data_IF_703318494532
#
_entry.id   IF_703318494532
#
_cell.length_a   1.000
_cell.length_b   1.000
_cell.length_c   1.000
_cell.angle_alpha   90.00
_cell.angle_beta   90.00
_cell.angle_gamma   90.00
#
_symmetry.space_group_name_H-M   'P 1'
#
loop_
_entity.id
_entity.type
_entity.pdbx_description
1 polymer ?
#
# COMPACT_ATOMS: atom_id res chain seq x y z
N UNK A 1 -8.65 0.40 -24.97
CA UNK A 1 -7.28 0.04 -24.38
C UNK A 1 -7.53 -0.98 -23.10
N UNK A 2 -7.26 -1.96 -22.81
CA UNK A 2 -7.63 -3.13 -21.82
C UNK A 2 -6.43 -2.68 -20.95
N UNK A 3 -6.81 -3.17 -19.48
CA UNK A 3 -5.67 -3.13 -18.43
C UNK A 3 -4.31 -3.09 -18.15
N UNK A 4 -3.83 -4.48 -19.32
CA UNK A 4 -2.78 -5.19 -19.02
C UNK A 4 -1.63 -4.24 -20.32
N UNK A 5 -3.00 -3.72 -21.37
CA UNK A 5 -2.23 -2.69 -22.47
C UNK A 5 -1.56 -1.21 -22.00
N UNK A 6 -2.26 -1.01 -20.67
CA UNK A 6 -1.93 0.50 -19.76
C UNK A 6 -0.78 0.24 -18.77
N UNK A 7 -0.39 -1.05 -18.57
CA UNK A 7 1.05 -1.23 -17.41
C UNK A 7 2.17 -0.62 -18.00
N UNK A 8 2.34 -0.61 -19.43
CA UNK A 8 3.95 -0.30 -19.84
C UNK A 8 3.63 1.28 -19.72
N UNK A 9 2.29 1.86 -19.71
CA UNK A 9 1.80 3.45 -20.09
C UNK A 9 1.99 4.51 -19.41
N UNK A 10 2.08 5.65 -19.36
CA UNK A 10 2.03 6.63 -18.46
C UNK A 10 1.06 6.27 -16.85
N UNK A 11 -0.34 5.75 -17.69
CA UNK A 11 -1.40 5.37 -16.64
C UNK A 11 -0.66 4.36 -16.01
N UNK A 12 0.02 2.97 -15.99
CA UNK A 12 0.68 2.29 -15.54
C UNK A 12 1.30 2.64 -14.23
N UNK A 13 2.33 3.31 -14.81
CA UNK A 13 3.05 4.01 -13.46
C UNK A 13 2.44 4.79 -12.65
N UNK A 14 1.74 5.57 -13.13
CA UNK A 14 0.93 6.87 -12.12
C UNK A 14 0.03 5.79 -11.47
N UNK A 15 -0.13 4.80 -11.71
CA UNK A 15 -1.13 3.57 -11.02
C UNK A 15 -0.59 2.76 -9.47
N UNK A 16 0.70 2.58 -10.13
CA UNK A 16 1.49 1.13 -9.16
C UNK A 16 2.32 2.10 -8.33
N UNK A 17 3.34 3.43 -9.02
CA UNK A 17 4.31 3.68 -8.24
C UNK A 17 3.89 4.47 -7.24
N UNK A 18 2.62 5.20 -6.38
CA UNK A 18 2.49 5.59 -5.33
C UNK A 18 2.02 4.41 -4.17
N UNK A 19 1.77 3.10 -4.79
CA UNK A 19 1.89 1.84 -4.02
C UNK A 19 3.13 1.67 -3.36
N UNK A 20 4.17 1.34 -4.44
CA UNK A 20 5.29 0.90 -4.18
C UNK A 20 6.48 1.87 -3.21
N UNK A 21 6.10 3.02 -3.54
CA UNK A 21 6.48 4.64 -2.88
C UNK A 21 6.02 3.75 -0.90
N UNK A 22 4.66 3.91 -0.80
CA UNK A 22 4.16 3.71 0.30
C UNK A 22 4.86 2.36 0.97
N UNK A 23 4.76 1.37 0.06
CA UNK A 23 5.39 -0.16 0.77
C UNK A 23 6.56 0.20 1.22
N UNK A 24 7.57 0.76 0.12
CA UNK A 24 8.94 1.58 0.98
C UNK A 24 9.08 2.22 1.91
N UNK A 25 8.56 3.25 1.91
CA UNK A 25 8.09 3.68 3.51
C UNK A 25 7.54 3.28 4.75
N UNK A 26 7.24 1.89 4.05
CA UNK A 26 7.05 0.62 5.47
C UNK A 26 7.70 -0.33 5.96
N UNK A 27 8.60 -0.40 4.83
CA UNK A 27 9.91 -0.98 5.03
C UNK A 27 10.96 -0.26 5.26
N UNK A 28 11.15 0.94 4.98
CA UNK A 28 12.30 1.33 5.56
C UNK A 28 12.00 1.50 7.17
N UNK A 29 10.68 2.18 7.74
CA UNK A 29 10.40 2.23 9.06
C UNK A 29 10.61 1.17 9.88
N UNK A 30 10.53 -0.25 9.50
CA UNK A 30 10.97 -1.35 10.08
C UNK A 30 12.09 -1.62 10.40
N UNK A 31 12.72 -2.24 11.67
CA UNK A 31 13.95 -1.95 11.98
C UNK A 31 14.43 -3.67 11.58
N UNK A 32 13.92 -4.50 11.28
CA UNK A 32 14.17 -5.58 11.30
C UNK A 32 13.47 -6.46 9.79
N UNK A 33 13.46 -5.67 8.94
CA UNK A 33 12.46 -5.99 7.93
C UNK A 33 12.72 -7.65 7.19
N UNK A 34 11.75 -8.19 7.21
CA UNK A 34 11.37 -9.54 6.87
C UNK A 34 12.31 -10.11 5.69
N UNK A 35 11.52 -11.50 5.39
CA UNK A 35 12.42 -11.80 4.17
C UNK A 35 11.49 -10.97 3.09
N UNK A 36 12.37 -10.36 2.08
CA UNK A 36 11.53 -9.64 0.97
C UNK A 36 10.54 -10.38 0.00
N UNK A 37 10.73 -11.75 0.07
CA UNK A 37 10.02 -12.67 -0.90
C UNK A 37 8.77 -12.63 -0.17
N UNK A 38 8.65 -12.68 1.08
CA UNK A 38 7.36 -12.89 1.74
C UNK A 38 6.97 -11.13 1.81
N UNK A 39 7.04 -10.69 1.40
CA UNK A 39 6.79 -8.55 1.42
C UNK A 39 5.65 -8.45 -0.38
N UNK A 40 6.87 -9.75 -1.17
CA UNK A 40 6.62 -9.39 -2.40
C UNK A 40 5.30 -10.34 -2.92
N UNK A 41 5.78 -11.47 -2.17
CA UNK A 41 4.18 -12.26 -2.35
C UNK A 41 3.08 -12.21 -1.91
N UNK A 42 3.14 -11.36 -0.70
CA UNK A 42 1.90 -10.70 -0.30
C UNK A 42 1.75 -8.93 -1.05
N UNK A 43 2.39 -8.24 -1.44
CA UNK A 43 1.58 -7.31 -2.54
C UNK A 43 1.50 -8.18 -3.99
N UNK A 44 1.79 -9.39 -4.27
CA UNK A 44 1.66 -9.89 -5.66
C UNK A 44 0.05 -10.48 -5.41
N UNK A 45 -0.41 -11.08 -4.22
CA UNK A 45 -1.23 -11.77 -3.73
C UNK A 45 -2.60 -10.90 -3.92
N UNK A 46 -1.69 -9.55 -2.69
CA UNK A 46 -2.81 -8.50 -2.58
C UNK A 46 -3.70 -8.13 -3.94
N UNK A 47 -2.54 -7.78 -4.99
CA UNK A 47 -3.41 -7.64 -6.36
C UNK A 47 -3.83 -8.69 -6.81
N UNK A 48 -3.68 -9.50 -6.81
CA UNK A 48 -4.10 -10.81 -7.27
C UNK A 48 -5.65 -11.07 -6.68
N UNK A 49 -5.52 -10.69 -5.20
CA UNK A 49 -6.82 -10.84 -4.81
C UNK A 49 -8.05 -10.23 -4.64
N UNK A 50 -8.15 -9.13 -5.69
CA UNK A 50 -9.15 -8.50 -6.50
C UNK A 50 -9.93 -9.33 -7.44
N UNK A 51 -9.45 -10.42 -8.85
CA UNK A 51 -10.55 -11.53 -9.02
C UNK A 51 -11.08 -12.21 -8.11
N UNK A 52 -11.26 -12.34 -6.95
CA UNK A 52 -11.72 -12.59 -5.95
C UNK A 52 -13.13 -12.24 -5.76
N UNK A 53 -13.19 -11.01 -5.84
CA UNK A 53 -14.27 -10.24 -5.54
C UNK A 53 -16.03 -10.72 -5.80
N UNK A 54 -15.67 -11.27 -7.43
CA UNK A 54 -17.18 -11.75 -7.72
C UNK A 54 -17.52 -12.46 -6.73
N UNK A 55 -16.70 -13.50 -6.21
CA UNK A 55 -17.06 -14.39 -5.70
C UNK A 55 -17.61 -13.95 -4.15
N UNK A 56 -16.46 -13.11 -3.41
CA UNK A 56 -16.69 -12.68 -2.38
C UNK A 56 -18.38 -12.02 -2.08
N UNK A 57 -18.51 -11.14 -3.03
CA UNK A 57 -19.95 -10.31 -2.93
C UNK A 57 -21.15 -11.58 -3.12
N UNK A 58 -20.91 -12.61 -3.33
CA UNK A 58 -22.26 -13.07 -3.57
C UNK A 58 -23.22 -13.30 -2.34
N UNK A 59 -22.33 -13.99 -0.84
CA UNK A 59 -23.08 -13.69 -0.18
C UNK A 59 -24.00 -12.04 0.35
N UNK A 60 -23.57 -11.40 -0.08
CA UNK A 60 -24.09 -9.89 0.55
C UNK A 60 -24.73 -9.60 -0.72
N UNK A 61 -25.18 -9.90 -1.95
CA UNK A 61 -26.20 -9.63 -2.90
C UNK A 61 -27.67 -9.71 -2.45
N UNK A 62 -28.11 -10.43 -1.14
CA UNK A 62 -29.50 -10.32 -0.95
C UNK A 62 -29.48 -9.10 0.38
N UNK A 63 -28.32 -8.55 0.94
CA UNK A 63 -28.53 -7.50 1.45
C UNK A 63 -27.87 -6.40 0.85
N UNK A 64 -27.94 -6.18 -0.75
CA UNK A 64 -27.94 -4.99 -1.38
C UNK A 64 -29.03 -4.95 -1.69
N UNK A 65 -30.47 -5.30 -1.15
CA UNK A 65 -31.62 -5.21 -1.78
C UNK A 65 -31.79 -3.53 -1.34
N UNK A 66 -32.49 -2.82 -1.98
CA UNK A 66 -32.07 -1.63 -2.20
C UNK A 66 -33.39 -0.84 -0.98
N UNK A 67 -32.85 -0.03 -0.31
CA UNK A 67 -33.75 0.51 1.46
C UNK A 67 -34.64 1.59 0.02
N UNK A 68 -35.45 1.87 0.64
CA UNK A 68 -36.15 3.06 0.06
C UNK A 68 -35.75 4.43 -0.14
N UNK A 69 -34.77 4.34 1.43
CA UNK A 69 -33.79 5.50 1.50
C UNK A 69 -32.84 5.66 1.00
N UNK A 70 -32.47 6.92 -0.15
CA UNK A 70 -31.13 7.21 -0.68
C UNK A 70 -29.44 6.47 -0.02
N UNK A 71 -29.93 7.16 1.55
CA UNK A 71 -29.18 7.38 2.78
C UNK A 71 -28.55 6.05 2.76
N UNK A 72 -29.02 5.29 3.18
CA UNK A 72 -29.29 4.00 4.30
C UNK A 72 -28.73 2.46 2.41
N UNK A 73 -29.21 3.09 1.43
CA UNK A 73 -29.02 2.50 0.58
C UNK A 73 -27.28 2.85 0.24
N UNK A 74 -26.94 4.08 -0.04
CA UNK A 74 -24.77 4.22 -0.14
C UNK A 74 -24.75 3.29 1.27
N UNK A 75 -25.22 3.59 2.74
CA UNK A 75 -24.50 2.67 3.41
C UNK A 75 -24.18 1.66 3.41
N UNK A 76 -25.10 0.96 2.99
CA UNK A 76 -25.09 -0.45 2.76
C UNK A 76 -24.44 -0.90 1.77
N UNK A 77 -24.70 0.03 0.67
CA UNK A 77 -23.18 -0.46 -0.58
C UNK A 77 -21.84 -0.11 -0.12
N UNK A 78 -21.52 0.94 0.25
CA UNK A 78 -19.88 1.13 1.06
C UNK A 78 -20.01 0.17 2.08
N UNK A 79 -21.07 -1.11 2.89
CA UNK A 79 -20.50 -2.10 3.95
C UNK A 79 -20.07 -3.30 3.18
N UNK A 80 -21.26 -3.80 2.14
CA UNK A 80 -21.45 -4.76 1.98
C UNK A 80 -21.18 -4.99 0.59
N UNK A 81 -21.44 -4.10 -0.24
CA UNK A 81 -20.64 -3.84 -1.54
C UNK A 81 -19.29 -3.66 -1.94
N UNK A 82 -18.91 -2.84 -0.85
CA UNK A 82 -17.63 -3.00 -1.32
C UNK A 82 -16.56 -2.93 -0.04
N UNK A 83 -16.41 -2.36 0.82
CA UNK A 83 -16.21 -2.54 1.93
C UNK A 83 -15.81 -3.98 2.27
N UNK A 84 -16.82 -4.89 2.83
CA UNK A 84 -16.40 -5.93 3.62
C UNK A 84 -15.75 -7.24 2.61
N UNK A 85 -16.45 -7.28 0.95
CA UNK A 85 -15.67 -8.02 -0.18
C UNK A 85 -14.46 -7.94 0.00
N UNK A 86 -14.06 -6.61 -0.35
CA UNK A 86 -12.29 -6.10 -0.41
C UNK A 86 -11.56 -6.46 0.85
N UNK A 87 -12.07 -5.93 1.93
CA UNK A 87 -11.00 -6.33 2.73
C UNK A 87 -11.17 -7.80 3.43
N UNK A 88 -12.11 -8.67 3.12
CA UNK A 88 -12.00 -10.08 3.70
C UNK A 88 -11.47 -10.37 2.60
N UNK A 89 -10.75 -10.70 1.60
CA UNK A 89 -9.64 -11.21 0.61
C UNK A 89 -8.50 -10.36 0.74
N UNK A 90 -8.48 -9.42 1.06
CA UNK A 90 -7.24 -8.46 1.63
C UNK A 90 -6.72 -9.84 3.22
N UNK A 91 -7.66 -9.31 3.79
CA UNK A 91 -7.69 -10.00 5.37
C UNK A 91 -7.19 -11.78 4.83
N UNK A 92 -7.79 -12.38 4.00
CA UNK A 92 -7.42 -13.89 3.39
C UNK A 92 -6.31 -13.91 3.62
N UNK A 93 -5.52 -13.36 2.50
CA UNK A 93 -4.03 -12.80 1.78
C UNK A 93 -2.92 -12.87 3.14
N UNK A 94 -3.48 -11.82 3.87
CA UNK A 94 -2.59 -11.83 5.60
C UNK A 94 -2.57 -12.73 6.34
N UNK A 95 -3.65 -13.70 6.70
CA UNK A 95 -3.61 -14.57 7.26
C UNK A 95 -2.93 -15.54 6.81
N UNK A 96 -3.35 -15.90 5.33
CA UNK A 96 -2.13 -17.06 4.72
C UNK A 96 -0.87 -16.96 4.76
N UNK A 97 -0.11 -15.29 4.55
CA UNK A 97 0.99 -15.75 4.64
C UNK A 97 1.43 -15.19 5.78
N UNK A 98 1.26 -14.84 6.87
CA UNK A 98 1.63 -14.66 8.49
C UNK A 98 1.67 -15.88 8.80
N UNK A 99 0.20 -17.13 8.61
CA UNK A 99 0.52 -17.98 9.32
C UNK A 99 0.93 -19.32 9.08
N UNK A 100 2.25 -18.97 7.74
CA UNK A 100 2.98 -19.89 7.19
C UNK A 100 4.72 -19.76 8.42
N UNK A 101 4.54 -18.93 9.24
CA UNK A 101 5.76 -18.75 9.96
C UNK A 101 5.96 -19.40 11.49
N UNK A 102 7.08 -19.50 11.73
CA UNK A 102 7.56 -19.88 13.29
C UNK A 102 6.99 -19.42 14.42
N UNK A 103 7.14 -19.90 15.26
CA UNK A 103 6.08 -19.53 16.63
C UNK A 103 6.89 -17.95 16.72
N UNK A 104 8.47 -18.25 16.69
CA UNK A 104 9.00 -16.77 17.12
C UNK A 104 8.98 -16.11 16.30
N UNK A 105 8.54 -15.56 14.93
CA UNK A 105 8.31 -14.48 13.72
C UNK A 105 8.35 -13.17 14.52
N UNK A 106 8.82 -12.65 13.95
CA UNK A 106 9.09 -10.56 14.90
C UNK A 106 7.19 -10.45 14.10
N UNK A 107 6.54 -9.74 15.69
CA UNK A 107 5.09 -8.91 15.03
C UNK A 107 5.22 -8.21 14.12
N UNK A 108 6.09 -7.51 14.14
CA UNK A 108 5.92 -6.36 12.91
C UNK A 108 6.33 -6.41 11.21
N UNK A 109 6.59 -7.94 11.45
CA UNK A 109 7.05 -8.43 10.31
C UNK A 109 5.03 -8.87 9.63
N UNK A 110 4.21 -8.91 10.33
CA UNK A 110 2.76 -9.37 10.13
C UNK A 110 2.25 -8.11 9.58
N UNK A 111 3.13 -7.22 10.40
CA UNK A 111 2.57 -5.49 9.82
C UNK A 111 3.23 -5.55 8.44
N UNK A 112 3.79 -5.18 7.98
CA UNK A 112 4.40 -5.70 6.96
C UNK A 112 3.85 -6.24 5.67
N UNK A 113 3.36 -7.32 5.73
CA UNK A 113 2.71 -7.84 4.96
C UNK A 113 1.49 -7.66 4.26
N UNK A 114 0.91 -7.27 5.74
CA UNK A 114 -0.90 -5.84 5.99
C UNK A 114 -0.35 -5.27 4.73
N UNK A 115 0.39 -4.38 5.17
CA UNK A 115 0.45 -3.44 4.07
C UNK A 115 1.14 -3.89 2.68
N UNK A 116 2.30 -4.25 2.82
CA UNK A 116 2.32 -5.04 1.07
C UNK A 116 1.08 -5.85 0.06
N UNK A 117 0.07 -6.41 1.08
CA UNK A 117 -1.38 -6.71 0.68
C UNK A 117 -2.73 -5.84 0.35
N UNK A 118 -2.35 -4.80 0.79
CA UNK A 118 -3.40 -3.32 1.03
C UNK A 118 -2.66 -2.98 -0.33
N UNK A 119 -1.35 -2.67 -0.42
CA UNK A 119 -0.91 -1.72 -1.44
C UNK A 119 -0.83 -2.14 -2.39
N UNK A 120 -0.87 -3.95 -2.45
CA UNK A 120 -1.24 -4.26 -3.72
C UNK A 120 -2.47 -4.34 -4.59
N UNK A 121 -3.26 -4.93 -3.36
CA UNK A 121 -4.45 -4.70 -3.79
C UNK A 121 -5.31 -3.38 -4.43
N UNK A 122 -4.46 -1.82 -3.71
CA UNK A 122 -4.68 -0.56 -4.15
C UNK A 122 -4.23 -0.11 -6.04
N UNK A 123 -3.35 -1.17 -5.48
CA UNK A 123 -1.96 -0.57 -7.14
C UNK A 123 -3.09 -1.06 -8.46
N UNK A 124 -3.49 -2.31 -8.17
CA UNK A 124 -4.30 -2.84 -9.37
C UNK A 124 -5.73 -2.07 -9.56
N UNK A 125 -6.21 -1.93 -8.23
CA UNK A 125 -7.77 -1.01 -8.51
C UNK A 125 -7.27 0.41 -8.87
N UNK A 126 -6.12 1.34 -8.29
CA UNK A 126 -5.78 2.52 -8.74
C UNK A 126 -5.52 2.07 -10.35
N UNK A 127 -5.14 1.69 -11.25
CA UNK A 127 -5.07 1.18 -12.25
C UNK A 127 -6.26 0.74 -12.97
N UNK A 128 -7.77 0.54 -12.73
CA UNK A 128 -8.42 0.12 -12.91
C UNK A 128 -9.41 1.64 -13.14
N UNK A 129 -9.38 2.20 -12.10
CA UNK A 129 -9.81 4.11 -11.92
C UNK A 129 -9.43 4.51 -13.13
N UNK A 130 -8.10 4.35 -13.32
CA UNK A 130 -7.71 5.14 -14.34
C UNK A 130 -7.78 4.74 -15.38
N UNK A 131 -8.04 3.74 -15.93
CA UNK A 131 -8.08 3.21 -16.73
C UNK A 131 -9.12 3.26 -17.34
N UNK A 132 -10.40 3.27 -16.21
CA UNK A 132 -12.10 3.94 -16.54
C UNK A 132 -12.74 5.39 -16.71
N UNK A 133 -11.40 5.94 -16.61
CA UNK A 133 -11.54 7.26 -16.10
C UNK A 133 -10.92 8.02 -17.14
N UNK A 134 -10.42 8.04 -18.18
CA UNK A 134 -9.18 8.30 -19.04
C UNK A 134 -9.04 10.13 -19.27
N UNK A 135 -10.37 10.74 -19.10
CA UNK A 135 -10.44 12.09 -19.52
C UNK A 135 -10.36 12.72 -18.26
N UNK A 136 -10.02 12.13 -17.42
CA UNK A 136 -9.59 13.16 -15.94
C UNK A 136 -8.66 11.77 -15.38
N UNK A 137 -7.53 11.06 -15.79
CA UNK A 137 -7.39 9.91 -15.36
C UNK A 137 -5.72 11.11 -14.22
N UNK A 138 -5.09 11.69 -14.79
CA UNK A 138 -4.26 12.29 -13.91
C UNK A 138 -4.63 13.37 -12.51
N UNK A 139 -5.74 13.86 -13.04
CA UNK A 139 -6.50 14.68 -11.51
C UNK A 139 -6.92 13.37 -10.59
N UNK A 140 -7.27 12.32 -10.86
CA UNK A 140 -7.13 10.95 -10.20
C UNK A 140 -6.46 10.55 -10.35
N UNK A 141 -5.39 10.08 -10.56
CA UNK A 141 -4.21 9.44 -10.46
C UNK A 141 -2.93 10.25 -8.77
N UNK A 142 -3.45 11.40 -8.90
CA UNK A 142 -2.99 12.80 -8.04
C UNK A 142 -3.81 12.29 -6.64
N UNK A 143 -5.04 12.82 -6.46
CA UNK A 143 -6.07 12.25 -5.61
C UNK A 143 -5.62 11.01 -5.06
N UNK A 144 -5.55 10.18 -5.58
CA UNK A 144 -5.64 8.69 -5.21
C UNK A 144 -4.06 8.56 -4.68
N UNK A 145 -2.94 9.33 -5.49
CA UNK A 145 -1.66 8.70 -4.84
C UNK A 145 -1.51 9.31 -3.24
N UNK A 146 -2.26 10.17 -3.04
CA UNK A 146 -2.01 10.87 -2.06
C UNK A 146 -2.84 10.12 -0.73
N UNK A 147 -4.14 9.92 -1.20
CA UNK A 147 -4.78 9.23 0.36
C UNK A 147 -5.65 7.76 -0.13
N UNK A 148 -5.97 7.76 -1.21
CA UNK A 148 -7.07 5.83 -1.52
C UNK A 148 -5.73 5.21 -1.28
N UNK A 149 -4.28 5.29 -2.01
CA UNK A 149 -3.24 4.12 -2.06
C UNK A 149 -2.62 4.02 -0.82
N UNK A 150 -2.37 5.09 0.16
CA UNK A 150 -1.79 5.27 0.90
C UNK A 150 -3.10 4.61 2.47
N UNK A 151 -4.22 4.64 1.93
CA UNK A 151 -5.32 4.45 3.08
C UNK A 151 -5.39 2.74 2.63
N UNK A 152 -5.38 2.42 1.73
CA UNK A 152 -5.43 0.86 1.40
C UNK A 152 -4.29 0.15 2.28
N UNK A 153 -3.19 1.13 2.07
CA UNK A 153 -2.07 0.44 2.72
C UNK A 153 -2.35 0.43 4.54
N UNK A 154 -2.44 1.52 4.79
CA UNK A 154 -2.99 1.81 6.28
C UNK A 154 -3.99 0.65 6.68
N UNK A 155 -5.46 0.32 5.89
CA UNK A 155 -6.28 -1.10 6.16
C UNK A 155 -5.28 -2.02 6.44
N UNK A 156 -4.56 -2.22 5.71
CA UNK A 156 -3.49 -3.85 5.81
C UNK A 156 -3.08 -3.67 7.10
N UNK A 157 -2.08 -2.50 7.15
CA UNK A 157 -1.77 -2.48 8.51
C UNK A 157 -2.15 -2.92 9.37
N UNK A 158 -3.50 -2.00 10.00
CA UNK A 158 -4.64 -2.34 11.15
C UNK A 158 -4.90 -4.01 10.73
N UNK A 159 -5.33 -4.39 10.18
CA UNK A 159 -5.28 -5.65 9.78
C UNK A 159 -4.60 -6.42 10.15
N UNK A 160 -3.03 -6.57 9.67
CA UNK A 160 -1.73 -6.95 10.02
C UNK A 160 -1.71 -6.77 11.68
N UNK A 161 -1.80 -5.75 11.95
CA UNK A 161 -1.20 -5.49 13.22
C UNK A 161 -2.37 -5.92 14.53
N UNK A 162 -3.66 -6.60 14.46
CA UNK A 162 -4.48 -7.11 14.90
C UNK A 162 -4.54 -8.32 14.74
N UNK A 163 -3.35 -9.14 14.12
CA UNK A 163 -3.12 -10.39 13.69
C UNK A 163 -2.37 -10.81 14.44
N UNK A 164 -0.96 -9.57 14.60
CA UNK A 164 0.16 -9.99 15.62
C UNK A 164 -0.25 -10.16 16.80
N UNK A 165 -1.21 -8.94 17.18
CA UNK A 165 -1.49 -8.74 18.69
C UNK A 165 -2.34 -9.66 19.11
N UNK A 166 -3.51 -10.45 18.51
CA UNK A 166 -3.85 -11.71 18.64
C UNK A 166 -2.81 -12.85 18.30
N UNK A 167 -1.98 -13.08 18.20
CA UNK A 167 -1.34 -14.20 18.08
C UNK A 167 -0.11 -14.20 19.17
N UNK A 168 0.03 -12.87 19.41
CA UNK A 168 1.50 -12.65 20.15
C UNK A 168 1.38 -12.78 21.65
N UNK A 169 0.11 -13.63 22.27
CA UNK A 169 -0.01 -13.77 23.77
C UNK A 169 -0.15 -12.93 24.10
N UNK A 170 0.23 -12.75 25.81
CA UNK A 170 0.13 -11.24 26.61
C UNK A 170 1.59 -10.59 26.32
N UNK A 171 2.16 -11.02 25.70
CA UNK A 171 3.83 -10.25 25.08
C UNK A 171 3.66 -8.85 24.50
N UNK A 172 2.54 -8.32 23.99
CA UNK A 172 2.64 -7.27 23.42
C UNK A 172 1.38 -6.28 24.52
N UNK A 173 1.27 -7.05 25.47
CA UNK A 173 0.03 -6.63 26.59
C UNK A 173 -0.77 -6.53 26.34
N UNK A 174 -1.48 -7.15 25.28
CA UNK A 174 -3.22 -7.61 25.66
C UNK A 174 -3.66 -8.19 26.42
N UNK A 175 -3.35 -8.88 27.47
CA UNK A 175 -3.61 -9.47 28.42
C UNK A 175 -3.54 -9.07 30.13
N UNK A 176 -3.68 -7.94 29.88
CA UNK A 176 -4.03 -7.58 31.78
C UNK A 176 -5.50 -7.76 32.08
N UNK A 177 -5.81 -9.08 32.82
CA UNK A 177 -7.33 -9.32 33.20
C UNK A 177 -8.24 -10.59 32.47
N UNK A 178 -8.47 -9.93 31.45
CA UNK A 178 -9.62 -10.92 30.50
C UNK A 178 -8.96 -11.67 29.43
N UNK A 179 -7.92 -12.58 29.67
CA UNK A 179 -7.19 -12.96 28.39
C UNK A 179 -8.12 -13.52 27.11
N UNK A 180 -9.42 -14.35 27.33
CA UNK A 180 -10.10 -14.75 26.32
C UNK A 180 -10.62 -13.70 25.56
N UNK A 181 -11.11 -12.66 26.71
CA UNK A 181 -11.80 -11.68 25.99
C UNK A 181 -11.24 -10.66 24.79
N UNK A 182 -9.95 -10.65 25.40
CA UNK A 182 -9.35 -9.77 24.93
C UNK A 182 -8.44 -10.41 23.48
N UNK A 183 -8.22 -12.11 23.28
CA UNK A 183 -7.91 -12.70 22.41
C UNK A 183 -9.11 -12.60 21.46
N UNK A 184 -10.47 -12.82 21.12
CA UNK A 184 -11.06 -12.66 20.56
C UNK A 184 -11.33 -11.29 20.15
N UNK A 185 -12.00 -10.36 20.68
CA UNK A 185 -11.86 -9.02 20.45
C UNK A 185 -10.70 -8.30 19.00
N UNK A 186 -9.59 -8.91 19.60
CA UNK A 186 -7.98 -9.13 18.77
C UNK A 186 -8.88 -9.47 17.12
N UNK A 187 -8.95 -10.43 17.48
CA UNK A 187 -9.28 -11.57 16.18
C UNK A 187 -10.15 -10.74 15.35
N UNK A 188 -11.34 -10.38 16.14
CA UNK A 188 -12.73 -9.61 15.62
C UNK A 188 -12.32 -8.25 14.55
N UNK A 189 -10.96 -8.12 15.54
CA UNK A 189 -10.77 -6.46 14.96
C UNK A 189 -9.55 -6.18 13.56
N UNK A 190 -9.12 -8.06 13.12
CA UNK A 190 -8.26 -8.10 12.65
C UNK A 190 -9.17 -7.71 10.98
N UNK A 191 -10.46 -8.11 11.06
CA UNK A 191 -11.20 -7.92 9.52
C UNK A 191 -12.32 -6.55 10.02
N UNK A 192 -13.12 -6.61 11.00
CA UNK A 192 -14.04 -5.83 11.71
C UNK A 192 -14.21 -4.22 11.94
N UNK A 193 -12.70 -4.20 11.99
CA UNK A 193 -11.84 -2.44 11.74
C UNK A 193 -11.33 -2.16 10.15
N UNK A 194 -10.55 -2.58 9.72
CA UNK A 194 -11.08 -2.20 7.94
C UNK A 194 -12.06 -2.41 7.57
N UNK A 195 -12.88 -3.49 7.60
CA UNK A 195 -14.01 -3.25 6.72
C UNK A 195 -14.49 -1.74 7.24
N UNK A 196 -14.83 -1.51 8.87
CA UNK A 196 -15.59 -0.77 9.17
C UNK A 196 -15.27 1.30 8.90
N UNK A 197 -13.63 1.22 8.81
CA UNK A 197 -12.77 2.50 8.20
C UNK A 197 -13.36 2.55 6.74
N UNK A 198 -12.64 1.45 6.03
CA UNK A 198 -13.34 1.59 4.21
C UNK A 198 -14.61 1.58 4.11
N UNK A 199 -15.45 1.55 4.89
CA UNK A 199 -16.84 1.91 4.69
C UNK A 199 -17.21 2.93 5.26
N UNK A 200 -16.92 3.75 6.08
CA UNK A 200 -16.73 5.30 6.54
C UNK A 200 -16.07 6.20 5.87
N UNK A 201 -15.14 5.81 4.62
CA UNK A 201 -14.14 6.08 3.88
C UNK A 201 -15.00 6.66 2.51
N UNK A 202 -15.63 5.42 2.20
CA UNK A 202 -16.52 5.08 0.90
C UNK A 202 -18.15 5.58 1.18
N UNK A 203 -18.33 5.97 2.08
CA UNK A 203 -19.84 6.30 2.11
C UNK A 203 -20.00 7.59 1.94
N UNK A 204 -19.62 8.28 2.31
CA UNK A 204 -20.01 9.61 1.54
C UNK A 204 -19.15 10.17 0.39
N UNK A 205 -18.26 9.17 -0.28
CA UNK A 205 -17.57 9.28 -1.77
C UNK A 205 -18.86 8.86 -2.88
N UNK A 206 -19.73 7.97 -2.18
CA UNK A 206 -20.87 7.16 -2.85
C UNK A 206 -21.77 7.62 -2.50
N UNK A 207 -22.17 8.80 -1.58
CA UNK A 207 -23.42 9.16 -1.79
C UNK A 207 -22.93 10.66 -2.31
N UNK A 208 -21.50 11.12 -2.63
CA UNK A 208 -21.81 12.36 -3.80
C UNK A 208 -21.84 11.98 -4.93
N UNK A 209 -21.85 10.55 -5.51
CA UNK A 209 -21.47 9.64 -6.69
C UNK A 209 -23.00 9.68 -6.95
N UNK A 210 -24.11 9.26 -5.97
CA UNK A 210 -25.44 8.22 -5.93
C UNK A 210 -26.57 9.19 -5.71
N UNK A 211 -26.23 10.30 -4.77
CA UNK A 211 -28.01 10.84 -4.18
C UNK A 211 -27.77 12.07 -4.84
N UNK A 212 -28.94 12.16 -5.59
CA UNK A 212 -28.85 13.43 -6.79
C UNK A 212 -29.54 14.67 -5.97
N UNK A 213 -28.90 15.88 -6.54
CA UNK A 213 -29.78 17.25 -5.55
C UNK A 213 -29.13 17.64 -4.50
N UNK A 214 -27.90 17.52 -4.02
CA UNK A 214 -27.28 17.60 -3.04
C UNK A 214 -26.62 18.79 -2.97
N UNK A 215 -27.28 19.77 -1.46
CA UNK A 215 -26.21 21.11 -1.80
C UNK A 215 -25.02 21.48 -1.33
N UNK A 216 -24.73 22.54 -2.02
CA UNK A 216 -23.22 22.68 -2.23
C UNK A 216 -22.94 22.40 -0.73
N UNK A 217 -23.33 22.33 0.29
CA UNK A 217 -22.95 22.47 1.66
C UNK A 217 -22.75 20.92 2.31
N UNK A 218 -23.97 20.26 1.87
CA UNK A 218 -23.50 18.83 1.43
C UNK A 218 -22.43 18.17 1.04
N UNK A 219 -22.21 18.68 0.02
CA UNK A 219 -21.00 18.25 -0.76
C UNK A 219 -19.28 18.82 -0.73
N UNK A 220 -19.55 19.77 0.06
CA UNK A 220 -18.11 20.42 0.87
C UNK A 220 -18.12 18.99 2.45
N UNK A 221 -19.07 18.92 2.50
CA UNK A 221 -19.41 18.03 3.89
C UNK A 221 -18.68 16.60 3.73
N UNK A 222 -19.50 16.56 3.23
CA UNK A 222 -19.00 14.86 2.48
C UNK A 222 -18.08 14.60 2.10
N UNK A 223 -17.13 15.46 1.10
CA UNK A 223 -15.90 15.48 0.47
C UNK A 223 -15.17 15.72 1.36
N UNK A 224 -15.68 16.74 2.90
CA UNK A 224 -14.41 16.37 3.79
C UNK A 224 -14.34 15.82 4.46
N UNK A 225 -15.34 15.23 5.09
CA UNK A 225 -15.84 14.05 5.89
C UNK A 225 -14.41 12.55 5.32
N UNK A 226 -14.86 12.46 4.17
CA UNK A 226 -14.06 10.87 3.46
C UNK A 226 -12.70 11.19 3.70
N UNK A 227 -11.87 12.99 3.09
CA UNK A 227 -10.61 13.06 3.60
C UNK A 227 -10.32 13.06 4.96
N UNK A 228 -11.09 13.40 6.01
CA UNK A 228 -10.96 13.19 7.47
C UNK A 228 -10.40 12.19 8.01
N UNK A 229 -11.54 11.05 7.23
CA UNK A 229 -11.79 10.02 7.55
C UNK A 229 -10.34 8.68 6.73
N UNK A 230 -9.99 9.64 5.72
CA UNK A 230 -9.21 8.58 5.16
C UNK A 230 -7.47 8.94 5.68
N UNK A 231 -6.94 9.93 5.75
CA UNK A 231 -6.20 10.42 6.66
C UNK A 231 -6.17 10.40 8.26
N UNK A 232 -7.31 9.99 8.73
CA UNK A 232 -7.44 9.41 10.79
C UNK A 232 -7.13 7.94 10.57
N UNK A 233 -7.38 7.33 9.33
CA UNK A 233 -7.25 6.31 9.02
C UNK A 233 -5.55 5.48 9.54
N UNK A 234 -5.29 6.31 8.16
CA UNK A 234 -3.64 6.51 8.01
C UNK A 234 -2.61 7.05 9.54
N UNK A 235 -3.55 7.88 9.99
CA UNK A 235 -2.71 8.04 11.17
C UNK A 235 -2.81 7.38 12.49
N UNK A 236 -4.04 6.45 12.37
CA UNK A 236 -4.11 5.08 13.13
C UNK A 236 -3.35 4.12 12.75
N UNK A 237 -3.25 3.73 12.00
CA UNK A 237 -2.08 2.45 11.59
C UNK A 237 -0.78 2.97 11.69
N UNK A 238 -0.28 4.21 11.51
CA UNK A 238 0.90 4.89 11.95
C UNK A 238 0.93 4.26 13.89
N UNK A 239 0.09 5.01 14.41
CA UNK A 239 -0.31 5.02 15.87
C UNK A 239 -0.23 3.43 16.31
N UNK A 240 -0.46 2.34 15.77
CA UNK A 240 -0.35 0.88 15.64
C UNK A 240 1.04 0.58 15.53
N UNK A 241 1.42 1.05 14.14
CA UNK A 241 2.92 0.65 14.29
C UNK A 241 4.13 0.92 15.37
N UNK A 242 3.47 1.97 15.58
CA UNK A 242 4.74 2.79 16.38
C UNK A 242 4.50 2.13 17.91
N UNK A 243 3.16 1.59 18.16
CA UNK A 243 2.75 0.97 19.18
C UNK A 243 3.36 -0.70 19.41
N UNK A 244 3.50 -0.99 18.76
CA UNK A 244 4.27 -2.60 18.30
C UNK A 244 5.67 -2.30 18.32
N UNK A 245 6.28 -1.44 17.56
CA UNK A 245 7.50 -1.15 17.39
C UNK A 245 8.09 -0.91 18.65
N UNK A 246 7.51 -0.31 20.01
CA UNK A 246 7.85 -0.18 21.67
C UNK A 246 8.11 -1.48 22.05
N UNK A 247 7.36 -1.97 21.96
CA UNK A 247 7.58 -3.59 22.25
C UNK A 247 8.66 -4.40 21.50
N UNK A 248 9.64 -3.69 21.11
CA UNK A 248 10.48 -4.74 19.87
C UNK A 248 11.87 -4.21 20.90
N UNK A 249 13.06 -4.44 21.39
CA UNK A 249 14.25 -4.11 21.42
C UNK A 249 14.39 -2.95 20.89
N UNK A 250 15.59 -1.96 21.65
CA UNK A 250 15.42 -0.91 21.18
C UNK A 250 16.76 -0.59 19.25
N UNK A 251 16.12 0.35 19.20
CA UNK A 251 17.09 1.38 18.20
C UNK A 251 19.07 0.94 18.36
N UNK A 252 19.60 0.04 17.96
CA UNK A 252 20.88 0.10 17.81
C UNK A 252 21.32 1.41 16.96
N UNK A 253 22.48 1.74 17.23
CA UNK A 253 22.88 3.01 16.10
C UNK A 253 23.04 2.27 14.62
N UNK A 254 23.29 1.51 14.31
CA UNK A 254 23.07 0.29 13.26
C UNK A 254 22.00 0.50 13.12
N UNK A 255 21.22 0.48 13.37
CA UNK A 255 19.41 0.38 12.89
C UNK A 255 19.20 1.62 12.68
N UNK A 256 20.06 2.67 13.15
CA UNK A 256 19.48 4.60 12.79
C UNK A 256 20.40 4.42 10.96
N UNK A 257 21.86 3.96 11.13
CA UNK A 257 22.60 4.36 10.08
C UNK A 257 21.89 3.14 8.70
N UNK A 258 21.32 2.67 9.28
CA UNK A 258 20.71 1.87 7.80
C UNK A 258 18.78 2.43 7.39
N UNK A 259 18.41 3.11 8.23
CA UNK A 259 17.47 3.80 8.36
C UNK A 259 17.67 4.84 7.13
N UNK A 260 18.73 5.57 7.90
CA UNK A 260 19.39 6.53 6.73
C UNK A 260 19.74 6.56 5.55
N UNK A 261 20.58 5.47 4.97
CA UNK A 261 20.96 4.83 4.36
C UNK A 261 20.18 4.44 3.00
N UNK A 262 18.88 3.40 3.75
CA UNK A 262 17.69 2.95 2.98
C UNK A 262 17.38 4.52 2.67
N UNK A 263 16.58 5.18 3.03
CA UNK A 263 16.10 6.90 2.87
C UNK A 263 16.94 7.47 1.82
N UNK A 264 18.22 7.33 1.83
CA UNK A 264 19.19 7.98 0.87
C UNK A 264 18.89 6.85 -0.62
N UNK A 265 18.78 5.96 -0.33
CA UNK A 265 18.79 5.18 -2.04
C UNK A 265 17.84 5.11 -2.17
N UNK A 266 16.56 5.26 -1.50
CA UNK A 266 14.98 4.96 -2.04
C UNK A 266 14.66 6.55 -2.47
N UNK A 267 14.87 7.20 -1.97
CA UNK A 267 14.96 8.77 -2.65
C UNK A 267 15.68 8.94 -3.81
N UNK A 268 16.91 8.29 -4.17
CA UNK A 268 17.76 7.97 -5.21
C UNK A 268 16.78 7.12 -6.35
N UNK A 269 15.64 5.82 -5.81
CA UNK A 269 15.39 5.12 -6.38
C UNK A 269 13.89 6.00 -6.96
N UNK A 270 13.33 6.59 -5.85
CA UNK A 270 11.95 8.05 -6.73
C UNK A 270 12.22 8.45 -7.48
N UNK A 271 13.54 9.35 -7.30
CA UNK A 271 13.96 10.12 -8.33
C UNK A 271 14.44 9.51 -9.50
N UNK A 272 14.76 8.31 -9.62
CA UNK A 272 15.75 7.67 -10.69
C UNK A 272 14.32 6.70 -11.58
N UNK A 273 13.14 6.49 -11.03
CA UNK A 273 12.18 5.75 -11.10
C UNK A 273 11.23 6.89 -11.65
N UNK A 274 11.58 8.15 -10.93
CA UNK A 274 11.03 9.12 -11.98
C UNK A 274 10.96 9.88 -12.94
N UNK A 275 12.39 9.86 -13.04
CA UNK A 275 12.91 10.87 -14.18
C UNK A 275 13.27 9.12 -15.34
N UNK A 276 13.19 8.09 -14.96
CA UNK A 276 13.89 7.23 -16.29
C UNK A 276 11.60 7.26 -16.74
N UNK A 277 10.89 7.13 -15.81
CA UNK A 277 9.72 7.19 -16.44
C UNK A 277 8.93 7.74 -17.17
N UNK A 278 9.68 9.48 -16.51
CA UNK A 278 9.42 10.31 -17.29
C UNK A 278 9.85 10.70 -18.70
N UNK A 279 11.21 10.22 -18.99
CA UNK A 279 12.12 9.50 -20.21
C UNK A 279 11.14 8.47 -20.90
N UNK A 280 10.89 7.67 -20.65
CA UNK A 280 10.05 6.56 -21.12
C UNK A 280 8.83 7.41 -21.46
N UNK A 281 7.64 7.75 -21.03
CA UNK A 281 6.70 8.77 -21.39
C UNK A 281 6.70 9.52 -22.17
N UNK A 282 8.04 10.37 -22.20
CA UNK A 282 8.44 11.33 -23.18
C UNK A 282 8.79 10.77 -24.82
N UNK A 283 9.53 9.73 -24.56
CA UNK A 283 9.59 8.72 -25.74
C UNK A 283 8.30 8.27 -26.31
N UNK A 284 7.56 7.59 -25.28
CA UNK A 284 6.61 7.42 -26.11
C UNK A 284 5.40 8.25 -26.90
N UNK A 285 5.69 9.25 -25.75
CA UNK A 285 5.09 10.52 -26.73
C UNK A 285 5.02 11.19 -28.06
N UNK A 286 6.18 10.83 -28.19
CA UNK A 286 7.28 11.80 -29.27
C UNK A 286 7.17 10.48 -30.38
N UNK A 287 7.06 9.20 -30.08
CA UNK A 287 6.98 8.38 -30.90
C UNK A 287 6.03 8.15 -31.91
N UNK A 288 4.37 8.62 -30.82
CA UNK A 288 3.35 8.39 -31.58
C UNK A 288 3.04 9.98 -31.81
N UNK A 289 3.62 10.86 -31.57
CA UNK A 289 3.62 12.18 -32.19
C UNK A 289 4.04 12.37 -33.71
N UNK A 290 5.39 11.52 -33.76
CA UNK A 290 5.90 11.32 -35.40
C UNK A 290 5.05 10.54 -36.00
N UNK A 291 4.24 9.35 -35.45
CA UNK A 291 3.59 8.43 -36.16
C UNK A 291 2.33 9.32 -36.81
N UNK A 292 1.72 9.98 -35.76
CA UNK A 292 0.25 10.55 -36.50
C UNK A 292 0.39 12.11 -37.12
N UNK A 293 1.97 12.44 -37.01
CA UNK A 293 2.15 13.91 -37.44
C UNK A 293 3.61 13.64 -38.34
N UNK A 294 3.82 13.35 -38.97
CA UNK A 294 5.07 13.07 -39.59
C UNK A 294 5.77 14.37 -39.78
N UNK A 295 4.89 15.44 -40.18
CA UNK A 295 5.18 16.54 -40.52
C UNK A 295 5.99 17.51 -39.62
N UNK A 296 5.79 17.48 -38.65
CA UNK A 296 6.16 18.21 -37.35
C UNK A 296 7.19 17.97 -36.72
N UNK A 297 8.61 18.31 -36.33
CA UNK A 297 9.82 17.72 -36.48
C UNK A 297 11.00 17.83 -34.94
N UNK A 298 9.36 18.08 -33.88
CA UNK A 298 10.18 18.08 -32.63
C UNK A 298 10.84 16.54 -32.37
N UNK A 299 10.62 15.66 -32.70
CA UNK A 299 10.85 14.24 -32.69
C UNK A 299 11.91 13.79 -32.54
N UNK A 300 13.11 14.44 -33.02
CA UNK A 300 14.61 14.24 -33.30
C UNK A 300 15.38 15.15 -31.86
N UNK A 301 14.62 16.01 -31.44
CA UNK A 301 14.93 16.70 -29.85
C UNK A 301 14.51 15.44 -28.59
N UNK A 302 13.27 14.81 -28.90
CA UNK A 302 12.70 14.76 -27.47
C UNK A 302 12.96 13.20 -27.61
N UNK A 303 13.03 12.50 -28.60
CA UNK A 303 13.61 11.07 -28.43
C UNK A 303 14.67 10.88 -27.77
N UNK A 304 15.87 11.60 -28.18
CA UNK A 304 16.99 11.85 -27.40
C UNK A 304 16.63 11.92 -25.70
N UNK A 305 16.13 12.73 -25.43
CA UNK A 305 15.85 13.17 -24.20
C UNK A 305 15.52 12.03 -23.12
N UNK A 306 14.33 11.53 -23.96
CA UNK A 306 13.66 9.86 -23.63
C UNK A 306 14.76 9.22 -23.07
N UNK A 307 15.65 8.79 -24.13
CA UNK A 307 16.87 7.90 -23.99
C UNK A 307 17.26 8.07 -22.74
N UNK A 308 18.16 9.72 -22.84
CA UNK A 308 19.08 9.98 -21.88
C UNK A 308 17.93 9.51 -20.18
N UNK A 309 17.21 10.23 -20.42
CA UNK A 309 16.35 10.24 -19.01
C UNK A 309 16.16 8.46 -18.30
N UNK A 310 15.90 7.68 -19.24
CA UNK A 310 16.05 6.12 -19.55
C UNK A 310 17.03 5.90 -18.63
N UNK A 311 18.19 6.29 -19.19
CA UNK A 311 19.46 5.17 -18.96
C UNK A 311 20.02 6.29 -17.55
N UNK A 312 19.75 7.63 -17.13
CA UNK A 312 19.87 7.99 -15.98
C UNK A 312 18.92 7.16 -14.98
N UNK A 313 17.82 6.74 -15.07
CA UNK A 313 17.20 6.12 -14.30
C UNK A 313 17.45 4.54 -13.92
N UNK A 314 17.93 3.99 -15.25
CA UNK A 314 18.49 2.65 -15.67
C UNK A 314 19.76 2.69 -14.29
N UNK A 315 20.84 4.10 -14.14
CA UNK A 315 21.83 3.53 -13.75
C UNK A 315 21.52 4.03 -12.31
N UNK A 316 20.57 4.82 -12.13
CA UNK A 316 20.06 5.58 -10.55
C UNK A 316 19.59 3.72 -10.39
N UNK A 317 19.09 3.38 -10.76
CA UNK A 317 18.69 1.78 -9.74
C UNK A 317 19.49 1.11 -9.87
N UNK A 318 21.08 0.55 -10.61
CA UNK A 318 21.75 -0.23 -10.47
C UNK A 318 22.60 0.23 -9.21
N UNK A 319 22.71 1.71 -9.06
CA UNK A 319 23.78 2.37 -8.45
C UNK A 319 22.84 2.04 -6.91
N UNK A 320 21.80 2.43 -6.79
CA UNK A 320 21.15 1.99 -5.37
C UNK A 320 20.87 0.56 -5.31
N UNK A 321 20.49 -0.72 -6.33
CA UNK A 321 21.07 -1.90 -5.75
C UNK A 321 22.05 -2.18 -5.04
N UNK A 322 23.13 -1.91 -6.35
CA UNK A 322 24.80 -2.41 -5.77
C UNK A 322 24.92 -1.78 -3.91
N UNK A 323 24.92 -0.50 -4.19
CA UNK A 323 24.75 0.29 -2.74
C UNK A 323 23.96 -0.59 -1.75
N UNK A 324 22.72 -1.03 -1.78
CA UNK A 324 22.01 -2.36 -1.17
C UNK A 324 22.89 -3.58 -1.01
N UNK A 325 23.29 -4.10 -2.15
CA UNK A 325 23.85 -5.41 -1.48
C UNK A 325 25.09 -4.92 -0.80
N UNK A 326 26.10 -4.07 -1.43
CA UNK A 326 27.54 -4.01 -0.79
C UNK A 326 27.03 -3.79 0.63
N UNK A 327 26.25 -2.54 1.05
CA UNK A 327 26.16 -1.80 2.67
C UNK A 327 25.61 -3.35 3.18
N UNK A 328 24.97 -3.77 2.74
CA UNK A 328 24.14 -5.59 3.29
C UNK A 328 25.70 -6.20 3.84
N UNK A 329 26.62 -6.45 2.84
CA UNK A 329 27.90 -7.14 2.99
C UNK A 329 28.74 -6.45 3.81
N UNK A 330 28.85 -5.60 3.72
CA UNK A 330 29.98 -4.77 5.12
C UNK A 330 29.19 -4.75 6.12
N UNK A 331 27.87 -4.59 6.73
CA UNK A 331 27.46 -4.95 8.29
C UNK A 331 27.42 -6.50 8.56
N UNK A 332 27.06 -7.07 7.67
CA UNK A 332 27.44 -8.96 8.04
C UNK A 332 28.82 -8.79 8.61
N UNK A 333 29.81 -8.41 7.38
CA UNK A 333 31.02 -8.67 7.85
C UNK A 333 31.19 -8.03 9.67
N UNK A 334 30.88 -6.56 9.42
CA UNK A 334 31.13 -5.93 10.94
C UNK A 334 30.64 -6.84 12.08
N UNK A 335 29.27 -7.19 11.86
CA UNK A 335 28.56 -8.30 13.10
C UNK A 335 29.21 -9.63 12.97
N UNK A 336 30.37 -9.94 12.48
CA UNK A 336 30.82 -11.84 12.52
C UNK A 336 32.33 -11.21 13.22
N UNK A 337 32.77 -9.88 13.23
CA UNK A 337 33.73 -9.68 14.05
C UNK A 337 33.96 -9.05 15.43
N UNK A 338 33.15 -9.71 16.29
CA UNK A 338 33.08 -9.79 17.80
C UNK A 338 33.62 -10.95 18.15
N UNK A 339 34.74 -11.14 18.66
CA UNK A 339 34.75 -12.15 19.43
C UNK A 339 33.65 -12.17 20.77
N UNK A 340 33.15 -13.20 21.27
CA UNK A 340 32.93 -13.82 22.24
C UNK A 340 33.47 -13.57 23.39
N UNK A 341 33.85 -12.31 24.08
CA UNK A 341 34.32 -12.30 25.45
C UNK A 341 34.76 -13.33 26.33
N UNK A 342 35.77 -13.84 26.47
CA UNK A 342 35.96 -15.06 27.66
C UNK A 342 35.32 -14.98 29.08
N UNK A 343 34.59 -16.16 29.11
CA UNK A 343 33.73 -15.57 30.60
C UNK A 343 34.56 -15.75 31.53
N UNK A 344 33.92 -14.85 32.53
CA UNK A 344 34.69 -14.81 34.12
C UNK A 344 33.92 -16.08 35.02
N UNK A 345 34.49 -17.04 35.41
CA UNK A 345 34.30 -18.40 36.41
C UNK A 345 33.80 -17.72 37.66
#
# INVERSE_FOLDING_TARGET
MLLLESLPTVIGAAAIAPALLVLWLVIAADERPGPPVQVWLAFVLGAASISLLGLARIPFNALLAIPDNPWATQAVRALFGVAAPEEIVKVLVIVAISTRRRAFADPMDTVVYGAAAGLGFAAYENLAYLVQHKDMWRALAALRSVLTVPFHGALGIIAGAYLAIARSGGALGAYRGHRDWARITNWTLVLVAPVLLHAAFDFPLLALQRIPDLSSTAHLLLGSASVLIGFSSIGFAVRLVHRLGKHHAPRTDVARERLSQLRRMWALLLIGGGTGFAGVSFLLTSLHHWYVNPERNASFILIPIGFTSILIGLALLIATTAVYFLGRNRMRTASEGFPSAPGQS
#
